data_IF_160381761448
#
_entry.id   IF_160381761448
#
_cell.length_a   1.000
_cell.length_b   1.000
_cell.length_c   1.000
_cell.angle_alpha   90.00
_cell.angle_beta   90.00
_cell.angle_gamma   90.00
#
_symmetry.space_group_name_H-M   'P 1'
#
loop_
_entity.id
_entity.type
_entity.pdbx_description
1 polymer ?
#
# COMPACT_ATOMS: atom_id res chain seq x y z
N UNK A 1 10.12 -12.93 -32.74
CA UNK A 1 10.23 -13.58 -31.13
C UNK A 1 8.91 -12.84 -30.78
N UNK A 2 8.36 -13.46 -29.50
CA UNK A 2 7.20 -12.98 -28.33
C UNK A 2 8.02 -11.58 -27.80
N UNK A 3 7.50 -10.32 -27.82
CA UNK A 3 7.72 -9.56 -26.80
C UNK A 3 7.38 -10.19 -25.47
N UNK A 4 8.09 -10.50 -24.44
CA UNK A 4 8.01 -10.84 -23.26
C UNK A 4 7.14 -10.05 -22.80
N UNK A 5 5.83 -10.14 -22.20
CA UNK A 5 4.34 -9.35 -21.42
C UNK A 5 5.14 -9.13 -20.02
N UNK A 6 5.67 -8.01 -19.29
CA UNK A 6 6.36 -8.17 -18.73
C UNK A 6 4.63 -7.65 -17.44
N UNK A 7 4.28 -7.55 -16.35
CA UNK A 7 3.30 -7.53 -15.58
C UNK A 7 3.80 -7.72 -13.83
N UNK A 8 3.14 -6.37 -13.12
CA UNK A 8 3.19 -6.48 -11.77
C UNK A 8 2.86 -7.50 -10.51
N UNK A 9 3.60 -7.75 -10.28
CA UNK A 9 3.27 -8.56 -8.77
C UNK A 9 3.32 -7.71 -7.75
N UNK A 10 2.52 -8.23 -6.57
CA UNK A 10 2.87 -7.53 -5.37
C UNK A 10 3.05 -8.88 -4.29
N UNK A 11 3.75 -8.95 -3.71
CA UNK A 11 4.49 -9.54 -3.13
C UNK A 11 4.00 -9.83 -1.57
N UNK A 12 3.76 -10.59 -0.78
CA UNK A 12 3.23 -10.74 0.45
C UNK A 12 4.09 -11.29 1.38
N UNK A 13 4.43 -12.31 1.13
CA UNK A 13 5.91 -13.63 1.34
C UNK A 13 7.08 -13.33 0.82
N UNK A 14 8.15 -13.07 1.37
CA UNK A 14 9.26 -13.57 0.49
C UNK A 14 9.42 -14.89 -0.05
N UNK A 15 9.84 -15.02 -1.01
CA UNK A 15 10.17 -16.51 -1.47
C UNK A 15 11.10 -16.28 -2.37
N UNK A 16 11.92 -17.56 -2.79
CA UNK A 16 13.16 -17.86 -4.21
C UNK A 16 12.33 -18.54 -5.11
N UNK A 17 12.26 -18.15 -6.42
CA UNK A 17 11.83 -18.69 -7.19
C UNK A 17 13.32 -19.25 -8.48
N UNK A 18 12.78 -20.59 -8.65
CA UNK A 18 14.22 -21.43 -9.48
C UNK A 18 12.96 -21.40 -10.86
N UNK A 19 14.07 -20.76 -11.74
CA UNK A 19 13.57 -20.89 -13.33
C UNK A 19 14.20 -22.04 -13.63
N UNK A 20 13.51 -22.30 -15.39
CA UNK A 20 13.92 -23.66 -16.00
C UNK A 20 15.26 -23.51 -16.48
N UNK A 21 15.68 -22.54 -16.28
CA UNK A 21 16.98 -22.45 -16.73
C UNK A 21 18.55 -22.61 -15.40
N UNK A 22 17.51 -22.91 -14.19
CA UNK A 22 18.28 -23.16 -12.81
C UNK A 22 18.69 -21.98 -12.39
N UNK A 23 18.21 -20.95 -12.79
CA UNK A 23 18.61 -19.67 -12.31
C UNK A 23 17.87 -19.35 -11.33
N UNK A 24 18.39 -18.84 -10.22
CA UNK A 24 17.50 -18.85 -8.70
C UNK A 24 17.20 -16.89 -8.50
N UNK A 25 15.93 -16.28 -8.87
CA UNK A 25 15.71 -15.40 -8.33
C UNK A 25 14.46 -15.25 -6.78
N UNK A 26 15.05 -13.92 -6.70
CA UNK A 26 14.40 -13.65 -5.28
C UNK A 26 13.73 -12.54 -5.33
N UNK A 27 12.40 -13.09 -4.70
CA UNK A 27 11.55 -12.22 -4.54
C UNK A 27 11.29 -11.74 -3.52
N UNK A 28 12.06 -10.05 -2.37
CA UNK A 28 11.31 -9.93 -1.39
C UNK A 28 9.87 -8.88 -1.40
N UNK A 29 9.36 -8.92 -0.03
CA UNK A 29 8.02 -8.01 0.34
C UNK A 29 8.10 -7.05 -0.98
N UNK A 30 7.07 -6.83 -1.57
CA UNK A 30 6.91 -5.16 -2.11
C UNK A 30 6.75 -5.46 -3.58
N UNK A 31 6.31 -4.70 -4.37
CA UNK A 31 5.93 -4.64 -5.99
C UNK A 31 7.33 -5.01 -6.79
N UNK A 32 6.94 -6.04 -7.93
CA UNK A 32 8.33 -6.37 -8.63
C UNK A 32 7.63 -6.36 -10.11
N UNK A 33 8.70 -6.25 -10.95
CA UNK A 33 7.75 -6.37 -12.91
C UNK A 33 8.70 -7.47 -13.33
N UNK A 34 7.66 -8.65 -13.40
CA UNK A 34 8.06 -10.08 -13.79
C UNK A 34 7.46 -10.73 -15.31
N UNK A 35 7.89 -11.47 -15.94
CA UNK A 35 7.38 -11.93 -17.37
C UNK A 35 5.70 -12.45 -16.91
N UNK A 36 5.16 -12.57 -17.31
CA UNK A 36 3.68 -13.33 -17.39
C UNK A 36 3.86 -14.74 -17.00
N UNK A 37 4.99 -15.35 -17.60
CA UNK A 37 5.13 -16.92 -17.24
C UNK A 37 5.16 -16.99 -15.57
N UNK A 38 6.17 -16.33 -14.96
CA UNK A 38 6.47 -16.09 -14.06
C UNK A 38 5.47 -15.61 -13.03
N UNK A 39 4.68 -14.68 -13.13
CA UNK A 39 3.43 -14.46 -12.53
C UNK A 39 2.52 -15.24 -12.47
N UNK A 40 2.20 -16.44 -13.84
CA UNK A 40 0.94 -16.89 -13.67
C UNK A 40 1.59 -18.39 -12.75
N UNK A 41 3.00 -18.30 -12.57
CA UNK A 41 3.35 -19.65 -11.89
C UNK A 41 2.54 -19.61 -10.29
N UNK A 42 2.12 -20.69 -10.41
CA UNK A 42 1.35 -21.20 -9.11
C UNK A 42 2.26 -20.90 -7.27
N UNK A 43 3.26 -21.18 -7.81
CA UNK A 43 4.46 -20.68 -6.58
C UNK A 43 4.09 -19.11 -6.37
N UNK A 44 4.57 -18.48 -7.16
CA UNK A 44 4.17 -16.96 -7.22
C UNK A 44 2.97 -17.00 -6.84
N UNK A 45 1.75 -17.01 -7.26
CA UNK A 45 0.40 -16.76 -6.85
C UNK A 45 0.22 -17.35 -5.44
N UNK A 46 0.99 -18.29 -5.29
CA UNK A 46 0.92 -18.71 -3.93
C UNK A 46 1.51 -17.54 -2.77
N UNK A 47 2.22 -16.42 -3.20
CA UNK A 47 3.16 -15.54 -2.50
C UNK A 47 2.91 -14.29 -3.00
N UNK A 48 2.04 -14.09 -3.64
CA UNK A 48 2.23 -12.76 -4.66
C UNK A 48 0.67 -12.75 -5.27
N UNK A 49 0.01 -11.70 -5.33
CA UNK A 49 -0.67 -11.38 -6.08
C UNK A 49 -0.41 -10.46 -7.33
N UNK A 50 -1.63 -10.54 -8.53
CA UNK A 50 -0.86 -9.97 -9.78
C UNK A 50 -1.43 -8.35 -9.49
N UNK A 51 -0.96 -7.43 -10.01
CA UNK A 51 -1.36 -5.81 -9.34
C UNK A 51 -1.64 -5.64 -10.75
N UNK A 52 -2.95 -5.86 -11.06
CA UNK A 52 -3.22 -5.32 -12.84
C UNK A 52 -2.89 -3.36 -12.72
N UNK A 53 -2.42 -2.60 -11.74
CA UNK A 53 -1.85 -1.46 -11.54
C UNK A 53 -0.44 -0.89 -12.39
N UNK A 54 -0.11 -1.00 -13.01
CA UNK A 54 0.90 -0.24 -13.72
C UNK A 54 1.10 1.43 -13.44
N UNK A 55 0.53 1.37 -12.61
CA UNK A 55 0.20 3.38 -11.52
C UNK A 55 0.72 3.03 -10.43
N UNK A 56 2.00 3.93 -10.41
CA UNK A 56 2.57 4.66 -9.35
C UNK A 56 1.55 4.89 -8.19
N UNK A 57 0.81 3.82 -7.55
CA UNK A 57 0.15 4.54 -6.52
C UNK A 57 0.06 5.26 -5.55
N UNK A 58 1.36 5.42 -5.18
CA UNK A 58 2.23 6.49 -4.57
C UNK A 58 1.89 7.97 -5.21
N UNK A 59 1.79 8.64 -6.17
CA UNK A 59 1.50 9.70 -6.83
C UNK A 59 0.06 10.04 -6.49
N UNK A 60 -0.84 9.09 -7.21
CA UNK A 60 -2.44 9.46 -6.66
C UNK A 60 -2.72 9.92 -5.45
N UNK A 61 -2.22 8.91 -4.21
CA UNK A 61 -2.27 9.19 -2.91
C UNK A 61 -2.07 10.34 -1.96
N UNK A 62 -1.09 10.97 -2.48
CA UNK A 62 -1.12 12.26 -2.00
C UNK A 62 -2.07 13.26 -1.84
N UNK A 63 -3.24 13.26 -2.72
CA UNK A 63 -4.61 14.41 -2.66
C UNK A 63 -5.26 13.76 -1.02
N UNK A 64 -5.21 12.12 -1.35
CA UNK A 64 -6.08 11.33 -0.14
C UNK A 64 -5.40 11.78 1.21
N UNK A 65 -4.06 11.68 1.22
CA UNK A 65 -3.17 12.01 2.30
C UNK A 65 -3.06 13.39 2.89
N UNK A 66 -3.12 14.57 2.06
CA UNK A 66 -3.37 16.02 2.57
C UNK A 66 -4.97 16.19 2.96
N UNK A 67 -5.89 15.55 2.28
CA UNK A 67 -7.45 15.55 2.95
C UNK A 67 -7.82 14.60 4.14
N UNK A 68 -7.08 14.01 4.24
CA UNK A 68 -7.07 13.09 5.60
C UNK A 68 -6.57 13.84 6.73
N UNK A 69 -5.03 14.86 6.02
CA UNK A 69 -4.39 15.43 7.49
C UNK A 69 -5.06 16.97 7.80
N UNK A 70 -5.92 17.57 6.79
CA UNK A 70 -6.54 18.59 6.89
C UNK A 70 -7.89 18.08 7.90
N UNK A 71 -8.41 16.87 7.92
CA UNK A 71 -9.44 16.45 8.64
C UNK A 71 -9.29 16.08 9.81
N UNK A 72 -7.76 15.70 10.19
CA UNK A 72 -6.96 15.51 11.48
C UNK A 72 -7.28 16.68 12.24
N UNK A 73 -6.40 17.84 11.49
CA UNK A 73 -6.28 19.06 12.00
C UNK A 73 -7.81 20.25 12.51
N UNK A 74 -9.00 19.83 11.55
CA UNK A 74 -10.02 20.46 12.22
C UNK A 74 -10.45 19.52 13.37
N UNK A 75 -10.24 17.80 13.67
CA UNK A 75 -11.57 17.64 14.67
C UNK A 75 -9.98 17.70 15.96
N UNK A 76 -8.86 17.92 15.71
CA UNK A 76 -8.27 18.03 16.67
C UNK A 76 -8.62 19.55 17.30
N UNK A 77 -8.84 20.92 16.38
CA UNK A 77 -9.53 21.94 16.91
C UNK A 77 -10.45 21.98 17.64
N UNK A 78 -11.69 20.70 17.01
CA UNK A 78 -13.18 20.92 17.38
C UNK A 78 -13.13 20.32 18.84
N UNK A 79 -11.87 19.04 19.17
CA UNK A 79 -11.57 18.49 20.59
C UNK A 79 -11.12 19.83 21.23
N UNK A 80 -9.87 20.56 20.83
CA UNK A 80 -9.60 21.49 21.75
C UNK A 80 -10.95 22.70 22.33
N UNK A 81 -11.77 22.91 21.50
CA UNK A 81 -12.97 23.65 21.87
C UNK A 81 -13.67 23.20 22.54
N UNK A 82 -14.52 22.15 22.49
CA UNK A 82 -14.76 21.05 23.31
C UNK A 82 -14.09 21.07 24.82
N UNK A 83 -13.21 20.19 24.82
CA UNK A 83 -12.64 20.56 25.72
C UNK A 83 -12.23 21.70 26.80
N UNK A 84 -12.21 23.15 26.10
CA UNK A 84 -12.46 24.60 26.62
C UNK A 84 -13.52 24.67 26.98
N UNK A 85 -14.74 24.33 26.73
CA UNK A 85 -16.32 24.99 26.86
C UNK A 85 -16.37 23.47 27.94
N UNK A 86 -15.91 22.59 28.07
CA UNK A 86 -16.18 21.53 29.42
C UNK A 86 -15.73 22.07 30.63
N UNK A 87 -14.53 22.66 30.26
CA UNK A 87 -13.56 23.70 31.87
C UNK A 87 -14.49 24.15 32.11
N UNK A 88 -14.94 25.50 31.48
CA UNK A 88 -15.61 26.65 31.38
C UNK A 88 -17.00 26.24 32.35
N UNK A 89 -17.26 25.24 31.84
CA UNK A 89 -18.83 24.96 32.25
C UNK A 89 -18.72 23.85 33.70
N UNK A 90 -17.45 23.10 33.73
CA UNK A 90 -17.39 23.09 35.50
C UNK A 90 -16.88 23.78 36.34
N UNK A 91 -16.61 25.01 35.81
CA UNK A 91 -16.29 26.18 37.06
C UNK A 91 -17.27 26.93 37.23
N UNK A 92 -18.09 26.83 36.24
CA UNK A 92 -19.56 27.44 36.71
C UNK A 92 -20.76 26.92 37.37
N UNK A 93 -20.42 25.37 37.59
CA UNK A 93 -21.12 24.96 38.39
C UNK A 93 -20.42 24.10 39.75
N UNK A 94 -18.94 24.83 40.31
CA UNK A 94 -18.40 24.97 41.31
C UNK A 94 -18.61 25.71 42.21
#
# INVERSE_FOLDING_TARGET
MAKEKLVTIHVHTPFTLTLGDQSKQEFGRGRHNVPEEVASHWFTRAHAELSESGSNETDDQQPVIDSLQAQIADKDKLIADLKDALLKLQEQND
#
